data_IF_231025652084
#
_entry.id   IF_231025652084
#
_cell.length_a   1.000
_cell.length_b   1.000
_cell.length_c   1.000
_cell.angle_alpha   90.00
_cell.angle_beta   90.00
_cell.angle_gamma   90.00
#
_symmetry.space_group_name_H-M   'P 1'
#
loop_
_entity.id
_entity.type
_entity.pdbx_description
1 polymer ?
#
# COMPACT_ATOMS: atom_id res chain seq x y z
N UNK A 1 -41.92 -1.39 -13.73
CA UNK A 1 -41.84 -1.11 -13.50
C UNK A 1 -41.05 -1.51 -13.22
N UNK A 2 -40.96 -1.09 -13.29
CA UNK A 2 -40.60 -1.43 -12.45
C UNK A 2 -39.51 -1.94 -12.13
N UNK A 3 -39.34 -1.72 -12.71
CA UNK A 3 -38.89 -1.54 -11.74
C UNK A 3 -37.77 -2.21 -12.22
N UNK A 4 -38.06 -1.95 -11.98
CA UNK A 4 -37.12 -2.13 -12.18
C UNK A 4 -36.04 -1.94 -12.28
N UNK A 5 -37.06 -2.17 -11.91
CA UNK A 5 -35.55 -2.06 -11.81
C UNK A 5 -34.94 -1.51 -11.30
N UNK A 6 -34.90 -1.80 -11.85
CA UNK A 6 -34.12 -1.66 -11.22
C UNK A 6 -33.36 -1.86 -10.64
N UNK A 7 -33.05 -1.35 -10.95
CA UNK A 7 -32.10 -2.06 -10.30
C UNK A 7 -31.11 -1.78 -10.35
N UNK A 8 -30.73 -1.94 -10.80
CA UNK A 8 -29.94 -2.06 -10.33
C UNK A 8 -29.56 -1.88 -9.83
N UNK A 9 -29.25 -1.33 -10.36
CA UNK A 9 -28.32 -1.68 -10.21
C UNK A 9 -28.09 -1.49 -9.69
N UNK A 10 -28.38 -1.48 -9.28
CA UNK A 10 -27.84 -1.87 -8.59
C UNK A 10 -26.95 -2.26 -8.25
N UNK A 11 -27.11 -2.51 -8.63
CA UNK A 11 -26.29 -3.09 -8.26
C UNK A 11 -25.17 -2.95 -8.29
N UNK A 12 -25.16 -2.47 -8.08
CA UNK A 12 -24.28 -2.51 -8.18
C UNK A 12 -23.77 -2.24 -7.43
N UNK A 13 -23.74 -2.61 -7.16
CA UNK A 13 -23.17 -2.72 -6.64
C UNK A 13 -22.57 -2.76 -5.85
N UNK A 14 -23.10 -2.26 -6.13
CA UNK A 14 -22.64 -3.00 -5.41
C UNK A 14 -22.39 -2.48 -4.47
N UNK A 15 -22.35 -2.89 -4.28
CA UNK A 15 -21.79 -3.10 -3.25
C UNK A 15 -21.13 -1.28 -3.17
N UNK A 16 -21.50 -0.05 -4.10
CA UNK A 16 -21.28 0.63 -3.41
C UNK A 16 -21.15 1.52 -2.48
N UNK A 17 -21.21 0.81 -1.84
CA UNK A 17 -21.02 0.93 -0.16
C UNK A 17 -19.69 1.77 0.30
N UNK A 18 -20.24 2.23 1.66
CA UNK A 18 -18.76 2.89 2.23
C UNK A 18 -17.17 2.94 2.08
N UNK A 19 -17.44 1.39 1.86
CA UNK A 19 -16.19 1.09 1.66
C UNK A 19 -15.15 1.46 0.33
N UNK A 20 -16.49 1.64 -0.68
CA UNK A 20 -16.42 2.06 -1.72
C UNK A 20 -15.88 3.54 -2.04
N UNK A 21 -15.95 4.31 -1.04
CA UNK A 21 -16.00 5.43 -1.07
C UNK A 21 -14.88 5.67 -1.24
N UNK A 22 -14.24 7.21 -1.76
CA UNK A 22 -12.72 7.53 -2.25
C UNK A 22 -12.59 8.40 -0.61
N UNK A 23 -11.66 7.73 0.02
CA UNK A 23 -10.81 8.09 1.32
C UNK A 23 -10.32 9.27 1.02
N UNK A 24 -10.78 10.23 0.65
CA UNK A 24 -9.54 11.40 0.01
C UNK A 24 -8.65 11.97 1.23
N UNK A 25 -9.22 12.24 2.66
CA UNK A 25 -8.42 12.66 3.68
C UNK A 25 -7.36 11.76 4.19
N UNK A 26 -7.97 10.67 3.64
CA UNK A 26 -6.54 9.35 4.01
C UNK A 26 -5.34 9.72 2.87
N UNK A 27 -5.73 10.04 1.64
CA UNK A 27 -4.88 10.51 1.01
C UNK A 27 -4.13 11.74 0.91
N UNK A 28 -4.43 12.73 1.27
CA UNK A 28 -3.83 13.61 1.88
C UNK A 28 -3.34 13.89 3.28
N UNK A 29 -3.51 12.69 4.23
CA UNK A 29 -2.71 12.57 5.44
C UNK A 29 -1.58 11.93 5.34
N UNK A 30 -1.45 10.67 4.11
CA UNK A 30 -0.69 9.94 3.77
C UNK A 30 0.30 11.16 3.22
N UNK A 31 -0.22 11.35 1.88
CA UNK A 31 0.63 13.01 1.39
C UNK A 31 2.04 13.57 2.01
N UNK A 32 0.94 14.22 3.40
CA UNK A 32 1.90 15.19 4.35
C UNK A 32 2.96 14.12 5.17
N UNK A 33 2.37 12.94 5.16
CA UNK A 33 3.23 12.00 6.06
C UNK A 33 4.96 11.94 4.83
N UNK A 34 4.56 11.26 4.14
CA UNK A 34 5.16 11.18 3.14
C UNK A 34 6.28 12.21 2.07
N UNK A 35 5.91 13.81 2.63
CA UNK A 35 6.81 15.02 2.03
C UNK A 35 7.15 15.12 3.17
N UNK A 36 7.14 15.20 4.41
CA UNK A 36 8.14 15.34 5.33
C UNK A 36 9.79 15.41 4.48
N UNK A 37 10.88 15.99 5.17
CA UNK A 37 11.89 16.22 4.76
C UNK A 37 12.48 14.48 5.34
N UNK A 38 12.30 14.40 6.30
CA UNK A 38 12.52 13.43 7.40
C UNK A 38 11.35 12.36 8.21
N UNK A 39 10.86 11.72 6.58
CA UNK A 39 9.86 11.32 7.13
C UNK A 39 9.26 9.77 8.12
N UNK A 40 10.91 9.09 8.30
CA UNK A 40 10.53 8.36 9.28
C UNK A 40 10.58 8.15 10.74
N UNK A 41 10.14 9.62 11.50
CA UNK A 41 9.81 8.80 12.59
C UNK A 41 8.19 9.67 12.58
N UNK A 42 7.40 10.31 11.27
CA UNK A 42 6.09 10.13 11.07
C UNK A 42 5.65 8.80 11.07
N UNK A 43 6.27 8.41 10.17
CA UNK A 43 5.43 6.80 9.36
C UNK A 43 5.82 6.01 10.69
N UNK A 44 6.83 5.75 11.65
CA UNK A 44 7.04 5.23 12.70
C UNK A 44 5.49 5.69 13.58
N UNK A 45 5.83 6.60 13.97
CA UNK A 45 4.63 7.68 14.75
C UNK A 45 3.52 6.84 14.27
N UNK A 46 2.76 7.37 13.13
CA UNK A 46 1.53 6.60 12.35
C UNK A 46 1.70 5.04 12.51
N UNK A 47 2.48 4.44 12.30
CA UNK A 47 2.12 2.97 12.20
C UNK A 47 1.90 2.64 13.79
N UNK A 48 2.62 3.02 15.20
CA UNK A 48 2.90 2.61 16.59
C UNK A 48 1.81 2.65 16.78
N UNK A 49 1.12 4.18 16.20
CA UNK A 49 -0.11 5.02 17.02
C UNK A 49 -1.41 4.07 16.84
N UNK A 50 -1.50 3.25 15.87
CA UNK A 50 -2.64 2.62 14.85
C UNK A 50 -3.21 3.35 13.89
N UNK A 51 -2.39 4.98 13.32
CA UNK A 51 -3.01 5.41 12.62
C UNK A 51 -3.06 4.52 10.78
N UNK A 52 -1.71 4.24 10.98
CA UNK A 52 -1.44 3.36 9.28
C UNK A 52 -2.72 2.53 9.56
N UNK A 53 -2.85 1.66 10.02
CA UNK A 53 -3.85 0.78 9.61
C UNK A 53 -5.38 1.11 8.90
N UNK A 54 -5.37 2.55 9.36
CA UNK A 54 -6.27 3.45 8.51
C UNK A 54 -5.80 3.79 7.25
N UNK A 55 -4.94 4.47 7.07
CA UNK A 55 -4.60 4.63 5.66
C UNK A 55 -3.90 3.79 4.86
N UNK A 56 -3.27 2.86 5.00
CA UNK A 56 -2.69 1.50 4.50
C UNK A 56 -2.58 0.49 5.07
N UNK A 57 -3.64 -0.17 5.34
CA UNK A 57 -4.07 -1.51 6.63
C UNK A 57 -2.64 -2.21 6.12
N UNK A 58 -2.26 -2.47 4.43
CA UNK A 58 -1.69 -3.33 4.29
C UNK A 58 0.31 -3.40 4.73
N UNK A 59 0.17 -1.83 5.24
CA UNK A 59 1.83 -1.71 5.26
C UNK A 59 2.40 -2.42 6.87
N UNK A 60 1.05 -2.21 7.59
CA UNK A 60 1.73 -2.63 9.38
C UNK A 60 2.20 -4.61 8.86
N UNK A 61 1.01 -5.14 8.40
CA UNK A 61 1.43 -6.43 8.00
C UNK A 61 2.67 -6.63 7.58
N UNK A 62 3.76 -5.89 7.17
CA UNK A 62 5.25 -6.12 7.01
C UNK A 62 6.00 -6.02 7.86
N UNK A 63 5.31 -6.22 9.16
CA UNK A 63 5.96 -7.00 10.27
C UNK A 63 6.36 -8.51 9.94
N UNK A 64 7.40 -8.83 9.46
CA UNK A 64 7.53 -10.36 9.22
C UNK A 64 8.74 -10.42 9.14
N UNK A 65 9.34 -11.06 9.55
CA UNK A 65 10.88 -11.77 8.92
C UNK A 65 11.06 -11.58 7.01
N UNK A 66 12.69 -11.03 6.80
CA UNK A 66 12.94 -10.95 5.44
C UNK A 66 12.50 -12.52 4.98
N UNK A 67 13.63 -12.83 5.62
CA UNK A 67 14.19 -14.66 5.50
C UNK A 67 14.64 -15.10 7.00
N UNK A 68 15.07 -16.50 6.84
CA UNK A 68 16.13 -16.78 8.47
C UNK A 68 16.79 -16.36 8.35
N UNK A 69 18.24 -15.71 7.42
CA UNK A 69 19.81 -15.13 7.82
C UNK A 69 19.48 -13.86 8.22
N UNK A 70 18.11 -12.67 7.85
CA UNK A 70 18.05 -11.22 8.57
C UNK A 70 17.14 -11.30 9.76
N UNK A 71 17.07 -11.85 10.44
CA UNK A 71 15.54 -12.01 11.33
C UNK A 71 15.55 -10.54 12.14
N UNK A 72 16.72 -10.04 12.14
CA UNK A 72 16.69 -8.74 12.59
C UNK A 72 16.13 -7.73 11.92
N UNK A 73 15.84 -8.02 11.04
CA UNK A 73 14.97 -6.96 10.02
C UNK A 73 13.96 -7.41 9.20
N UNK A 74 12.88 -6.85 9.94
CA UNK A 74 11.37 -7.17 9.31
C UNK A 74 11.65 -6.25 8.04
N UNK A 75 10.47 -6.29 7.11
CA UNK A 75 10.02 -6.03 6.06
C UNK A 75 9.42 -4.00 6.46
N UNK A 76 8.77 -4.26 7.16
CA UNK A 76 8.71 -3.09 7.72
C UNK A 76 9.21 -2.20 7.91
N UNK A 77 10.13 -2.14 8.59
CA UNK A 77 11.59 -1.90 8.91
C UNK A 77 12.58 -1.20 7.79
N UNK A 78 12.66 -2.40 7.20
CA UNK A 78 13.44 -2.02 5.77
C UNK A 78 12.47 -0.95 4.59
N UNK A 79 11.61 -0.99 4.95
CA UNK A 79 10.35 -0.58 4.14
C UNK A 79 10.74 1.10 4.47
N UNK A 80 10.31 1.16 5.60
CA UNK A 80 10.35 2.69 6.05
C UNK A 80 11.93 3.31 5.73
N UNK A 81 12.48 2.73 5.82
CA UNK A 81 14.31 2.63 5.69
C UNK A 81 14.56 3.28 4.50
N UNK A 82 14.30 2.45 3.32
CA UNK A 82 13.75 2.60 1.98
C UNK A 82 13.12 4.27 1.66
N UNK A 83 12.02 4.20 2.21
CA UNK A 83 11.24 5.77 1.92
C UNK A 83 12.25 6.56 2.08
N UNK A 84 12.86 6.45 3.82
CA UNK A 84 13.53 8.02 4.03
C UNK A 84 14.64 8.44 3.26
N UNK A 85 15.55 7.23 2.92
CA UNK A 85 16.30 7.37 1.43
C UNK A 85 16.10 8.36 -0.05
N UNK A 86 14.89 8.36 0.13
CA UNK A 86 14.70 8.39 -1.45
C UNK A 86 14.52 10.16 -1.09
N UNK A 87 14.22 10.98 -2.28
CA UNK A 87 14.07 12.52 -1.97
C UNK A 87 12.39 12.31 -1.80
N UNK A 88 12.32 13.47 -0.89
CA UNK A 88 10.88 14.24 -0.90
C UNK A 88 9.74 13.92 -2.00
N UNK A 89 9.77 13.26 -2.99
CA UNK A 89 8.95 13.17 -3.87
C UNK A 89 7.65 12.48 -3.78
N UNK A 90 6.76 12.77 -4.13
CA UNK A 90 5.60 11.99 -3.73
C UNK A 90 5.39 10.47 -4.50
N UNK A 91 5.50 10.62 -5.74
CA UNK A 91 5.20 9.60 -6.23
C UNK A 91 6.58 8.26 -6.48
N UNK A 92 7.99 8.75 -6.11
CA UNK A 92 9.03 8.12 -5.52
C UNK A 92 8.79 7.21 -4.12
N UNK A 93 8.28 8.51 -3.62
CA UNK A 93 7.87 7.75 -1.65
C UNK A 93 7.00 6.66 -1.51
N UNK A 94 5.78 7.09 -2.77
CA UNK A 94 4.80 6.36 -2.20
C UNK A 94 5.56 4.47 -3.12
N UNK A 95 6.38 4.66 -3.80
CA UNK A 95 6.38 3.58 -5.05
C UNK A 95 7.57 3.11 -3.68
N UNK A 96 8.47 3.80 -3.49
CA UNK A 96 9.32 3.13 -2.09
C UNK A 96 8.14 2.35 -0.92
N UNK A 97 7.21 2.96 -0.48
CA UNK A 97 6.39 2.56 0.22
C UNK A 97 5.81 1.35 -0.12
N UNK A 98 5.29 1.13 -0.83
CA UNK A 98 4.25 -0.20 -1.74
C UNK A 98 5.18 -0.94 -2.46
N UNK A 99 6.88 -0.76 -2.23
CA UNK A 99 7.63 -1.93 -3.19
C UNK A 99 7.60 -3.18 -2.56
N UNK A 100 7.44 -3.48 -1.81
CA UNK A 100 7.54 -4.71 -0.74
C UNK A 100 5.90 -5.09 0.15
N UNK A 101 4.64 -4.58 -0.56
CA UNK A 101 3.79 -4.62 0.47
C UNK A 101 2.73 -6.05 0.10
N UNK A 102 3.26 -6.48 -1.09
CA UNK A 102 2.17 -8.13 -1.29
C UNK A 102 3.54 -9.03 -0.78
N UNK A 103 4.76 -8.90 -0.50
CA UNK A 103 5.63 -9.56 0.28
C UNK A 103 4.53 -10.92 1.15
N UNK A 104 3.33 -9.99 2.11
CA UNK A 104 2.79 -11.41 3.16
C UNK A 104 1.94 -12.13 2.00
N UNK A 105 1.26 -11.88 0.89
CA UNK A 105 0.74 -12.57 0.46
C UNK A 105 1.22 -13.50 -0.65
N UNK A 106 2.83 -12.98 -0.88
CA UNK A 106 3.54 -13.97 -1.86
C UNK A 106 4.91 -14.82 -1.28
N UNK A 107 4.80 -14.71 -0.04
CA UNK A 107 5.60 -15.50 0.46
C UNK A 107 5.73 -17.11 0.54
N UNK A 108 6.39 -17.72 0.34
CA UNK A 108 6.09 -19.33 0.28
C UNK A 108 7.91 -19.96 0.99
N UNK A 109 7.66 -21.09 1.07
CA UNK A 109 8.68 -22.18 1.48
C UNK A 109 8.92 -22.99 0.56
N UNK A 110 9.53 -22.98 -0.23
CA UNK A 110 10.64 -24.04 -1.21
C UNK A 110 11.82 -24.68 -1.04
N UNK A 111 11.92 -25.42 -0.79
CA UNK A 111 13.40 -26.87 -0.41
C UNK A 111 14.36 -25.83 0.56
N UNK A 112 13.33 -25.43 1.45
CA UNK A 112 14.02 -24.71 2.65
C UNK A 112 14.27 -23.31 2.52
N UNK A 113 13.89 -22.87 1.72
CA UNK A 113 14.35 -21.24 1.70
C UNK A 113 13.09 -20.60 1.35
N UNK A 114 13.02 -19.40 1.95
CA UNK A 114 11.59 -18.36 1.66
C UNK A 114 11.73 -17.39 0.40
N UNK A 115 10.57 -17.67 -0.44
CA UNK A 115 10.50 -16.99 -1.93
C UNK A 115 9.03 -16.20 -1.28
N UNK A 116 9.13 -14.45 -2.56
CA UNK A 116 8.41 -14.21 -2.49
C UNK A 116 7.58 -13.71 -4.19
N UNK A 117 7.58 -14.81 -4.65
CA UNK A 117 6.93 -15.12 -6.25
C UNK A 117 6.29 -13.77 -6.60
N UNK A 118 7.17 -13.28 -7.69
CA UNK A 118 5.71 -11.83 -8.38
C UNK A 118 5.35 -11.31 -7.29
N UNK A 119 5.40 -10.72 -6.56
CA UNK A 119 5.45 -9.93 -5.31
C UNK A 119 5.60 -8.57 -6.18
N UNK A 120 6.13 -8.02 -6.87
CA UNK A 120 6.01 -6.60 -7.88
C UNK A 120 4.78 -6.67 -8.28
N UNK A 121 4.68 -8.03 -9.41
CA UNK A 121 3.15 -7.88 -10.02
C UNK A 121 2.07 -7.36 -9.02
N UNK A 122 1.96 -8.34 -7.94
CA UNK A 122 0.98 -8.41 -6.37
C UNK A 122 1.08 -6.89 -6.24
N UNK A 123 2.35 -6.85 -5.98
CA UNK A 123 2.29 -5.45 -4.68
C UNK A 123 1.89 -4.11 -6.03
N UNK A 124 2.17 -3.93 -7.11
CA UNK A 124 1.88 -3.13 -8.16
C UNK A 124 0.07 -3.07 -8.10
N UNK A 125 -0.36 -3.88 -8.32
CA UNK A 125 -2.41 -4.26 -8.13
C UNK A 125 -3.05 -4.13 -6.81
N UNK A 126 -2.01 -4.10 -5.62
CA UNK A 126 -2.14 -3.61 -4.42
C UNK A 126 -2.10 -2.12 -4.27
N UNK A 127 -0.91 -1.54 -4.95
CA UNK A 127 -1.27 -0.31 -4.82
C UNK A 127 -2.17 0.38 -5.89
N UNK A 128 -2.29 -0.15 -6.79
CA UNK A 128 -3.52 0.54 -7.93
C UNK A 128 -4.66 0.74 -7.14
N UNK A 129 -4.64 -0.11 -6.29
CA UNK A 129 -6.33 -0.51 -5.76
C UNK A 129 -6.41 0.14 -4.59
N UNK A 130 -5.09 0.38 -3.45
CA UNK A 130 -5.34 1.24 -2.65
C UNK A 130 -5.09 2.74 -2.62
N UNK A 131 -4.35 2.97 -3.50
CA UNK A 131 -4.61 4.66 -4.11
C UNK A 131 -5.55 5.07 -4.87
N UNK A 132 -6.19 4.41 -5.35
CA UNK A 132 -7.18 4.79 -6.26
C UNK A 132 -8.63 4.68 -5.37
N UNK A 133 -8.57 4.22 -4.31
CA UNK A 133 -9.09 4.11 -2.99
C UNK A 133 -9.06 5.77 -2.04
N UNK A 134 -8.18 5.61 -2.51
CA UNK A 134 -7.47 7.02 -1.17
C UNK A 134 -7.47 8.52 -2.53
N UNK A 135 -8.20 8.15 -3.51
CA UNK A 135 -8.49 9.43 -4.45
C UNK A 135 -6.92 10.09 -5.48
N UNK A 136 -6.24 9.26 -5.19
CA UNK A 136 -5.12 9.99 -5.87
C UNK A 136 -5.56 10.00 -7.14
N UNK A 137 -4.47 10.79 -8.23
CA UNK A 137 -4.98 11.07 -9.42
C UNK A 137 -4.54 9.95 -9.94
N UNK A 138 -5.09 9.10 -11.31
CA UNK A 138 -4.92 8.36 -12.04
C UNK A 138 -3.64 8.21 -12.60
N UNK A 139 -2.85 9.14 -13.05
CA UNK A 139 -1.90 9.40 -13.45
C UNK A 139 -0.56 9.07 -12.44
N UNK A 140 -0.75 9.67 -11.51
CA UNK A 140 0.22 9.10 -9.90
C UNK A 140 -0.09 7.68 -9.89
N UNK A 141 -1.16 6.93 -9.64
CA UNK A 141 -1.42 5.72 -9.45
C UNK A 141 -0.39 4.75 -10.81
N UNK A 142 -0.82 5.26 -11.78
CA UNK A 142 -0.42 4.74 -13.08
C UNK A 142 1.54 4.70 -12.74
N UNK A 143 1.66 5.86 -12.58
CA UNK A 143 3.32 5.83 -11.91
C UNK A 143 4.33 4.76 -11.36
N UNK A 144 3.27 5.00 -9.83
CA UNK A 144 3.18 4.34 -8.81
C UNK A 144 3.52 2.62 -9.32
N UNK A 145 2.41 2.23 -9.48
CA UNK A 145 2.32 1.18 -9.95
C UNK A 145 3.16 0.45 -11.16
N UNK A 146 3.67 1.49 -11.84
CA UNK A 146 4.60 0.85 -12.79
C UNK A 146 6.30 1.01 -12.10
N UNK A 147 6.38 1.76 -11.07
CA UNK A 147 7.63 1.69 -10.55
C UNK A 147 7.30 0.73 -9.53
N UNK A 148 6.55 0.05 -9.06
CA UNK A 148 6.32 -1.22 -8.11
C UNK A 148 6.90 -2.48 -8.69
N UNK A 149 5.95 -2.18 -9.93
CA UNK A 149 6.20 -3.45 -10.73
C UNK A 149 7.66 -4.12 -11.27
N UNK A 150 8.30 -2.63 -11.10
CA UNK A 150 10.20 -2.69 -11.56
C UNK A 150 10.73 -3.66 -10.75
#
# INVERSE_FOLDING_TARGET
>A
MTDTTVPGAEATPGPAGPAEAVDAAAGERLTSLLLEPDCEPGLWASVDSGEMDHLVPELPLLRMEQDPIHRHKDVLSHTIAVVGKTEPELTVRLAALFHDIAKPRTRSFEHGDVTFRHHEVVGARMARSRLTAMGFDESVVDEVAGLVRL
#
